data_IF_199815876002
#
_entry.id   IF_199815876002
#
_cell.length_a   1.000
_cell.length_b   1.000
_cell.length_c   1.000
_cell.angle_alpha   90.00
_cell.angle_beta   90.00
_cell.angle_gamma   90.00
#
_symmetry.space_group_name_H-M   'P 1'
#
loop_
_entity.id
_entity.type
_entity.pdbx_description
1 polymer ?
#
# COMPACT_ATOMS: atom_id res chain seq x y z
N UNK A 1 -96.28 46.67 17.76
CA UNK A 1 -95.35 47.79 17.46
C UNK A 1 -94.34 47.27 16.61
N UNK A 2 -94.18 47.46 15.31
CA UNK A 2 -93.07 48.96 14.89
C UNK A 2 -92.53 48.63 14.01
N UNK A 3 -92.67 48.42 12.82
CA UNK A 3 -92.35 49.47 11.74
C UNK A 3 -91.07 49.11 11.02
N UNK A 4 -90.79 47.86 9.79
CA UNK A 4 -91.47 48.52 8.24
C UNK A 4 -89.66 48.91 7.92
N UNK A 5 -89.13 48.28 6.61
CA UNK A 5 -88.71 48.74 5.53
C UNK A 5 -88.11 47.77 4.90
N UNK A 6 -88.48 46.96 3.53
CA UNK A 6 -88.59 47.31 2.43
C UNK A 6 -87.38 47.94 1.73
N UNK A 7 -86.60 47.53 0.68
CA UNK A 7 -86.69 46.49 -1.05
C UNK A 7 -85.29 46.57 -1.17
N UNK A 8 -85.12 46.26 -2.66
CA UNK A 8 -85.41 44.97 -3.27
C UNK A 8 -84.45 44.43 -4.00
N UNK A 9 -84.57 43.38 -4.73
CA UNK A 9 -83.92 42.33 -5.59
C UNK A 9 -82.72 42.59 -6.87
N UNK A 10 -81.77 42.21 -6.65
CA UNK A 10 -80.71 42.06 -8.32
C UNK A 10 -79.86 40.87 -8.20
N UNK A 11 -80.83 40.60 -9.82
CA UNK A 11 -80.23 39.25 -10.38
C UNK A 11 -78.73 39.47 -10.72
N UNK A 12 -77.95 38.74 -10.77
CA UNK A 12 -76.80 38.83 -11.70
C UNK A 12 -75.73 37.50 -11.38
N UNK A 13 -75.82 37.30 -12.88
CA UNK A 13 -75.21 36.73 -13.71
C UNK A 13 -73.66 36.15 -12.99
N UNK A 14 -72.97 35.03 -12.25
CA UNK A 14 -71.74 34.88 -11.73
C UNK A 14 -71.46 34.32 -13.08
N UNK A 15 -70.08 35.00 -13.64
CA UNK A 15 -68.93 34.91 -15.07
C UNK A 15 -67.76 33.91 -13.74
N UNK A 16 -67.72 32.62 -14.12
CA UNK A 16 -66.37 32.01 -13.48
C UNK A 16 -65.32 31.87 -14.35
N UNK A 17 -64.47 32.81 -14.12
CA UNK A 17 -62.99 33.15 -14.58
C UNK A 17 -62.39 31.93 -14.00
N UNK A 18 -61.81 31.03 -15.07
CA UNK A 18 -60.48 30.06 -14.45
C UNK A 18 -59.37 30.85 -14.67
N UNK A 19 -58.90 30.82 -13.07
CA UNK A 19 -57.29 31.50 -13.19
C UNK A 19 -56.42 29.82 -13.65
N UNK A 20 -55.75 29.86 -14.58
CA UNK A 20 -54.78 29.34 -14.61
C UNK A 20 -53.45 29.30 -14.36
N UNK A 21 -53.05 29.15 -12.60
CA UNK A 21 -51.85 29.11 -11.98
C UNK A 21 -50.52 28.28 -12.93
N UNK A 22 -50.24 28.77 -13.68
CA UNK A 22 -48.77 28.09 -13.78
C UNK A 22 -47.98 27.74 -12.50
N UNK A 23 -47.93 26.62 -11.77
CA UNK A 23 -46.90 26.40 -10.68
C UNK A 23 -46.23 25.52 -11.64
N UNK A 24 -45.06 26.91 -12.01
CA UNK A 24 -43.14 25.79 -12.36
C UNK A 24 -42.40 25.47 -11.60
N UNK A 25 -42.89 23.86 -11.45
CA UNK A 25 -41.74 23.46 -10.12
C UNK A 25 -40.23 23.18 -10.67
N UNK A 26 -39.38 24.24 -9.84
CA UNK A 26 -37.73 24.59 -10.15
C UNK A 26 -37.86 22.74 -8.84
N UNK A 27 -36.81 22.18 -9.66
CA UNK A 27 -36.49 20.69 -9.22
C UNK A 27 -34.94 21.14 -8.64
N UNK A 28 -34.86 21.09 -7.77
CA UNK A 28 -33.20 21.51 -7.18
C UNK A 28 -32.35 20.31 -6.85
N UNK A 29 -33.10 18.66 -7.56
CA UNK A 29 -32.01 17.87 -7.24
C UNK A 29 -30.49 17.41 -7.89
N UNK A 30 -30.81 18.24 -9.05
CA UNK A 30 -29.83 17.53 -9.92
C UNK A 30 -28.20 17.98 -9.48
N UNK A 31 -27.96 19.22 -8.87
CA UNK A 31 -26.67 19.29 -8.69
C UNK A 31 -26.33 19.23 -7.33
N UNK A 32 -26.73 18.59 -6.31
CA UNK A 32 -26.19 18.31 -5.43
C UNK A 32 -26.08 16.50 -5.24
N UNK A 33 -26.77 16.27 -6.26
CA UNK A 33 -26.23 14.57 -6.42
C UNK A 33 -24.87 14.55 -7.36
N UNK A 34 -24.36 15.36 -8.33
CA UNK A 34 -23.43 15.50 -9.09
C UNK A 34 -21.89 16.15 -8.36
N UNK A 35 -22.16 16.77 -7.21
CA UNK A 35 -21.57 17.16 -5.83
C UNK A 35 -21.24 15.86 -5.35
N UNK A 36 -22.18 14.98 -4.95
CA UNK A 36 -21.83 13.66 -4.12
C UNK A 36 -21.35 12.48 -4.48
N UNK A 37 -21.69 12.68 -6.13
CA UNK A 37 -21.12 11.72 -7.09
C UNK A 37 -19.38 12.15 -6.70
N UNK A 38 -18.42 13.24 -7.15
CA UNK A 38 -17.36 13.83 -6.70
C UNK A 38 -16.76 13.57 -5.51
N UNK A 39 -17.48 13.59 -4.76
CA UNK A 39 -17.22 13.50 -3.40
C UNK A 39 -16.81 11.73 -3.04
N UNK A 40 -17.60 11.30 -3.49
CA UNK A 40 -17.68 9.89 -3.94
C UNK A 40 -16.56 9.33 -4.62
N UNK A 41 -16.38 9.62 -6.08
CA UNK A 41 -15.22 9.30 -6.62
C UNK A 41 -13.90 10.20 -5.75
N UNK A 42 -13.95 11.17 -5.14
CA UNK A 42 -12.83 12.03 -4.47
C UNK A 42 -12.12 10.66 -3.35
N UNK A 43 -13.04 10.25 -2.75
CA UNK A 43 -12.73 8.84 -1.34
C UNK A 43 -12.44 7.79 -1.83
N UNK A 44 -13.23 7.32 -3.32
CA UNK A 44 -12.46 6.09 -3.55
C UNK A 44 -10.84 6.37 -4.57
N UNK A 45 -10.92 7.28 -4.69
CA UNK A 45 -9.36 7.83 -5.13
C UNK A 45 -8.46 8.26 -4.23
N UNK A 46 -8.51 8.65 -2.79
CA UNK A 46 -8.22 8.80 -1.28
C UNK A 46 -7.63 7.01 -1.03
N UNK A 47 -8.42 6.46 -1.49
CA UNK A 47 -8.16 4.70 -0.97
C UNK A 47 -7.07 4.37 -1.84
N UNK A 48 -7.07 4.78 -3.08
CA UNK A 48 -6.51 3.92 -4.08
C UNK A 48 -5.42 4.69 -4.51
N UNK A 49 -4.94 5.68 -3.65
CA UNK A 49 -3.85 6.48 -3.77
C UNK A 49 -3.00 5.82 -2.33
N UNK A 50 -4.00 5.20 -1.80
CA UNK A 50 -3.22 4.99 -0.07
C UNK A 50 -2.72 6.28 0.76
N UNK A 51 -3.58 7.12 0.60
CA UNK A 51 -3.54 8.47 1.19
C UNK A 51 -3.53 8.25 2.95
N UNK A 52 -4.83 7.59 3.67
CA UNK A 52 -5.14 6.94 4.74
C UNK A 52 -3.68 6.42 5.35
N UNK A 53 -2.83 5.61 4.96
CA UNK A 53 -1.95 5.14 5.35
C UNK A 53 -0.81 6.05 5.21
N UNK A 54 -0.58 6.79 4.70
CA UNK A 54 0.78 7.64 5.04
C UNK A 54 0.21 8.85 5.75
N UNK A 55 -1.03 9.39 5.47
CA UNK A 55 -1.59 10.65 6.79
C UNK A 55 -2.26 10.18 7.60
N UNK A 56 -1.79 9.16 8.46
CA UNK A 56 -2.60 8.83 9.28
C UNK A 56 -1.76 8.12 10.47
N UNK A 57 -1.55 8.84 11.26
CA UNK A 57 -0.34 8.66 12.65
C UNK A 57 -1.70 7.84 13.72
N UNK A 58 -2.90 8.45 14.09
CA UNK A 58 -3.56 7.76 14.91
C UNK A 58 -4.34 7.52 14.24
N UNK A 59 -5.51 6.22 14.90
CA UNK A 59 -6.71 5.49 13.87
C UNK A 59 -7.73 6.27 14.30
N UNK A 60 -7.87 7.03 15.49
CA UNK A 60 -9.27 8.16 16.02
C UNK A 60 -8.85 9.36 14.88
N UNK A 61 -7.80 9.64 14.00
CA UNK A 61 -7.53 11.14 13.29
C UNK A 61 -6.89 10.95 12.28
N UNK A 62 -8.03 9.96 11.34
CA UNK A 62 -7.60 9.90 9.97
C UNK A 62 -7.06 11.28 9.36
N UNK A 63 -5.59 11.20 8.15
CA UNK A 63 -5.71 12.20 7.40
C UNK A 63 -4.93 13.46 8.25
N UNK A 64 -4.40 13.44 9.55
CA UNK A 64 -3.91 14.36 10.52
C UNK A 64 -2.68 14.40 10.58
N UNK A 65 -1.74 13.32 9.73
CA UNK A 65 -0.45 13.37 9.39
C UNK A 65 0.65 13.09 10.61
N UNK A 66 1.38 13.05 11.18
CA UNK A 66 2.57 13.17 12.18
C UNK A 66 2.97 11.28 11.83
N UNK A 67 2.92 10.60 10.79
CA UNK A 67 3.29 9.22 10.90
C UNK A 67 4.85 9.78 10.66
N UNK A 68 5.95 8.90 11.61
CA UNK A 68 7.02 9.48 10.83
C UNK A 68 7.64 8.17 9.96
N UNK A 69 8.19 8.44 9.23
CA UNK A 69 9.08 7.69 7.97
C UNK A 69 10.76 7.75 8.06
N UNK A 70 10.97 7.03 8.32
CA UNK A 70 12.37 6.46 8.52
C UNK A 70 13.37 6.41 7.15
N UNK A 71 13.87 7.26 6.89
CA UNK A 71 14.87 7.11 5.79
C UNK A 71 16.38 7.45 5.73
N UNK A 72 17.39 6.76 4.94
CA UNK A 72 18.92 6.76 5.05
C UNK A 72 19.32 8.51 5.46
N UNK A 73 18.12 9.51 4.84
CA UNK A 73 18.46 11.06 4.89
C UNK A 73 18.82 11.70 6.33
N UNK A 74 17.26 10.78 7.44
CA UNK A 74 16.87 11.19 8.74
C UNK A 74 15.19 10.70 8.38
N UNK A 75 14.27 10.99 9.51
CA UNK A 75 13.17 10.93 9.27
C UNK A 75 12.16 12.37 8.55
N UNK A 76 11.24 11.91 7.89
CA UNK A 76 10.47 12.73 7.44
C UNK A 76 8.84 12.60 7.66
N UNK A 77 7.92 13.28 8.35
CA UNK A 77 6.56 13.18 8.80
C UNK A 77 5.45 13.71 7.99
N UNK A 78 4.64 12.78 7.81
CA UNK A 78 3.27 13.71 6.93
C UNK A 78 3.06 14.43 7.62
N UNK A 79 2.33 15.13 6.89
CA UNK A 79 1.65 16.04 6.66
C UNK A 79 -0.27 16.69 7.01
N UNK A 80 -0.98 16.78 7.68
CA UNK A 80 -2.15 17.11 7.73
C UNK A 80 -2.79 17.66 6.91
N UNK A 81 -3.77 16.46 6.62
CA UNK A 81 -4.30 16.88 5.23
C UNK A 81 -5.96 16.94 5.30
N UNK A 82 -6.30 17.01 6.22
CA UNK A 82 -7.76 17.96 6.47
C UNK A 82 -8.12 18.78 5.99
N UNK A 83 -9.46 19.31 6.03
CA UNK A 83 -9.77 20.49 5.95
C UNK A 83 -9.64 21.49 7.21
N UNK A 84 -8.81 21.21 8.26
CA UNK A 84 -8.46 21.97 9.30
C UNK A 84 -8.04 23.90 8.65
N UNK A 85 -8.78 24.63 8.51
CA UNK A 85 -7.93 25.69 8.12
C UNK A 85 -6.55 26.33 9.02
N UNK A 86 -6.24 26.03 9.54
CA UNK A 86 -4.43 26.30 10.59
C UNK A 86 -3.60 25.81 10.24
N UNK A 87 -3.87 24.16 10.44
CA UNK A 87 -2.76 23.22 10.31
C UNK A 87 -2.85 22.04 9.32
N UNK A 88 -4.10 22.26 8.86
CA UNK A 88 -4.42 21.09 7.91
C UNK A 88 -4.28 22.08 6.12
N UNK A 89 -5.30 21.53 5.32
CA UNK A 89 -5.39 22.24 4.03
C UNK A 89 -6.56 23.44 3.74
N UNK A 90 -6.88 23.21 5.09
CA UNK A 90 -8.96 24.02 4.95
C UNK A 90 -8.46 25.46 4.09
N UNK A 91 -7.24 26.14 4.05
CA UNK A 91 -7.11 27.54 3.05
C UNK A 91 -6.61 27.34 1.75
N UNK A 92 -6.42 25.87 1.51
CA UNK A 92 -5.60 25.37 -0.03
C UNK A 92 -6.66 26.02 -1.20
N UNK A 93 -6.20 27.00 -2.03
CA UNK A 93 -6.92 26.53 -3.64
C UNK A 93 -7.13 24.96 -4.16
N UNK A 94 -7.93 24.89 -5.06
CA UNK A 94 -7.65 24.08 -6.14
C UNK A 94 -6.40 23.47 -6.64
N UNK A 95 -5.70 25.21 -6.99
CA UNK A 95 -4.61 25.41 -7.98
C UNK A 95 -3.43 24.76 -6.89
N UNK A 96 -3.86 25.09 -5.85
CA UNK A 96 -2.51 24.94 -4.75
C UNK A 96 -2.62 23.60 -4.00
N UNK A 97 -4.05 22.86 -3.99
CA UNK A 97 -3.66 21.38 -4.05
C UNK A 97 -3.18 20.69 -5.34
N UNK A 98 -3.80 21.16 -6.61
CA UNK A 98 -3.09 20.59 -7.63
C UNK A 98 -1.48 20.61 -8.14
N UNK A 99 -0.58 21.55 -7.43
CA UNK A 99 0.28 22.12 -7.71
C UNK A 99 1.20 21.52 -6.35
N UNK A 100 0.65 20.90 -5.14
CA UNK A 100 0.73 19.85 -4.00
C UNK A 100 1.42 18.89 -4.50
N UNK A 101 0.32 18.41 -5.19
CA UNK A 101 -0.19 16.78 -6.17
C UNK A 101 0.74 16.12 -7.05
N UNK A 102 0.95 17.31 -7.71
CA UNK A 102 1.18 17.38 -9.48
C UNK A 102 3.03 17.62 -9.18
N UNK A 103 2.89 18.58 -8.21
CA UNK A 103 4.68 19.45 -8.57
C UNK A 103 5.25 18.99 -7.19
N UNK A 104 4.58 19.04 -6.52
CA UNK A 104 5.79 18.52 -4.60
C UNK A 104 5.53 20.26 -4.18
N UNK A 105 4.80 21.04 -4.63
CA UNK A 105 4.87 22.43 -4.37
C UNK A 105 3.16 22.84 -3.00
N UNK A 106 4.19 22.83 -2.16
CA UNK A 106 3.02 23.70 -0.71
C UNK A 106 2.69 24.66 -1.14
N UNK A 107 1.34 25.41 -0.63
CA UNK A 107 0.91 26.11 -0.83
C UNK A 107 1.58 27.92 -0.61
N UNK A 108 2.42 27.40 0.41
CA UNK A 108 3.72 28.56 0.78
C UNK A 108 4.76 28.46 -0.24
N UNK A 109 4.68 27.42 -0.83
CA UNK A 109 5.69 27.53 -2.27
C UNK A 109 6.69 26.58 -1.97
N UNK A 110 7.04 26.47 -0.62
CA UNK A 110 7.80 25.35 -0.45
C UNK A 110 8.08 24.28 -1.06
N UNK A 111 9.13 22.95 -1.52
CA UNK A 111 9.11 21.73 -2.59
C UNK A 111 8.66 21.08 -1.16
N UNK A 112 8.01 20.09 -1.27
CA UNK A 112 7.59 18.58 -0.69
C UNK A 112 8.80 17.61 -1.36
N UNK A 113 9.32 16.93 0.00
CA UNK A 113 9.93 15.64 -0.40
C UNK A 113 9.50 14.74 -0.96
N UNK A 114 10.08 13.95 -2.35
CA UNK A 114 9.44 13.18 -3.16
C UNK A 114 8.92 11.59 -2.48
N UNK A 115 9.14 11.89 -0.94
CA UNK A 115 8.30 10.84 -0.13
C UNK A 115 7.55 11.41 -0.09
N UNK A 116 6.33 12.07 -0.57
CA UNK A 116 5.16 12.05 -1.30
C UNK A 116 4.98 12.15 -2.72
N UNK A 117 5.01 10.99 -3.35
CA UNK A 117 5.06 10.37 -4.52
C UNK A 117 4.45 11.15 -5.45
N UNK A 118 4.57 12.79 -5.35
CA UNK A 118 4.20 13.85 -6.27
C UNK A 118 4.47 13.29 -7.59
N UNK A 119 5.82 12.61 -7.93
CA UNK A 119 6.12 12.51 -8.83
C UNK A 119 4.98 11.09 -10.01
N UNK A 120 4.63 10.21 -9.22
CA UNK A 120 4.12 9.82 -9.56
C UNK A 120 2.39 10.05 -9.85
N UNK A 121 1.93 10.99 -9.29
CA UNK A 121 1.00 11.60 -8.74
C UNK A 121 1.00 12.39 -10.28
N UNK A 122 2.43 12.75 -10.48
CA UNK A 122 2.10 13.84 -11.96
C UNK A 122 1.05 13.37 -13.55
N UNK A 123 0.93 11.95 -13.30
CA UNK A 123 -0.21 11.16 -13.97
C UNK A 123 -1.70 11.30 -14.24
N UNK A 124 -1.62 11.81 -12.68
CA UNK A 124 -3.40 12.20 -12.35
C UNK A 124 -4.13 12.66 -13.34
N UNK A 125 -5.19 12.97 -13.71
CA UNK A 125 -6.29 13.70 -14.18
C UNK A 125 -6.39 15.01 -13.82
N UNK A 126 -6.83 15.91 -14.29
CA UNK A 126 -7.87 17.24 -13.47
C UNK A 126 -8.85 16.84 -12.96
N UNK A 127 -9.51 15.86 -13.65
CA UNK A 127 -10.81 15.55 -13.28
C UNK A 127 -10.56 14.89 -12.09
N UNK A 128 -9.59 13.89 -11.47
CA UNK A 128 -9.51 12.98 -10.62
C UNK A 128 -9.03 13.70 -9.66
N UNK A 129 -7.62 14.84 -10.06
CA UNK A 129 -7.67 15.88 -8.60
C UNK A 129 -8.66 16.72 -7.77
N UNK A 130 -9.42 17.18 -9.31
CA UNK A 130 -10.73 17.78 -8.33
C UNK A 130 -11.41 17.13 -7.57
N UNK A 131 -11.58 15.71 -8.17
CA UNK A 131 -12.59 15.00 -7.40
C UNK A 131 -12.16 14.39 -5.60
N UNK A 132 -10.61 14.26 -5.79
CA UNK A 132 -10.10 14.19 -4.56
C UNK A 132 -10.12 15.65 -3.59
N UNK A 133 -9.74 16.78 -4.37
CA UNK A 133 -10.05 18.04 -3.57
C UNK A 133 -11.91 18.21 -3.23
N UNK A 134 -12.19 17.87 -3.80
CA UNK A 134 -13.63 17.76 -3.07
C UNK A 134 -13.89 16.85 -1.84
N UNK A 135 -12.85 15.75 -1.79
CA UNK A 135 -13.13 14.99 -0.85
C UNK A 135 -12.79 15.55 0.62
N UNK A 136 -11.44 15.99 -0.10
CA UNK A 136 -10.57 16.59 1.21
C UNK A 136 -11.50 18.00 1.86
N UNK A 137 -12.00 19.01 0.90
CA UNK A 137 -12.85 19.74 1.74
C UNK A 137 -14.03 19.91 2.40
N UNK A 138 -14.59 18.19 1.36
CA UNK A 138 -16.20 18.29 2.27
C UNK A 138 -16.72 16.60 2.22
N UNK A 139 -15.70 15.79 2.01
CA UNK A 139 -16.15 14.51 2.76
C UNK A 139 -15.12 13.73 3.84
N UNK A 140 -14.20 14.59 4.47
CA UNK A 140 -12.97 14.54 5.24
C UNK A 140 -13.92 15.65 6.82
N UNK A 141 -13.69 14.99 8.10
CA UNK A 141 -13.79 16.29 8.80
C UNK A 141 -12.35 16.61 9.47
N UNK A 142 -12.46 18.22 9.33
CA UNK A 142 -11.47 18.66 10.15
C UNK A 142 -10.77 18.39 11.42
N UNK A 143 -9.42 18.22 11.27
CA UNK A 143 -8.81 17.89 12.86
C UNK A 143 -8.00 18.77 12.65
N UNK A 144 -8.01 19.68 14.02
CA UNK A 144 -6.52 20.53 14.37
C UNK A 144 -5.41 20.31 15.10
N UNK A 145 -4.53 19.90 14.21
CA UNK A 145 -3.57 19.36 14.63
C UNK A 145 -2.47 19.47 14.01
N UNK A 146 -1.22 19.86 14.26
CA UNK A 146 0.13 20.83 14.36
C UNK A 146 0.85 19.67 13.56
N UNK A 147 1.28 19.89 12.31
CA UNK A 147 2.29 19.10 11.81
C UNK A 147 3.85 19.21 12.33
N UNK A 148 4.43 18.09 12.36
CA UNK A 148 5.36 17.68 13.13
C UNK A 148 6.36 18.11 12.25
N UNK A 149 7.76 18.53 12.36
CA UNK A 149 9.22 18.51 11.68
C UNK A 149 9.66 17.89 10.97
N UNK A 150 9.99 17.48 9.73
CA UNK A 150 10.61 17.12 9.02
C UNK A 150 12.07 17.26 9.97
N UNK A 151 13.08 16.09 9.69
CA UNK A 151 14.31 15.86 10.67
C UNK A 151 14.92 15.38 9.81
N UNK A 152 15.63 15.96 8.61
CA UNK A 152 16.58 15.45 7.98
C UNK A 152 17.80 15.86 8.16
N UNK A 153 19.03 15.11 7.96
CA UNK A 153 20.65 14.99 8.09
C UNK A 153 20.89 16.15 7.58
N UNK A 154 22.19 17.36 7.11
CA UNK A 154 22.34 18.09 6.28
C UNK A 154 23.30 17.05 5.05
N UNK A 155 22.95 17.24 3.82
CA UNK A 155 22.48 18.63 3.07
C UNK A 155 21.17 18.12 2.79
N UNK A 156 20.18 17.17 3.22
CA UNK A 156 19.04 16.97 2.44
C UNK A 156 18.07 17.98 3.56
N UNK A 157 18.42 18.40 4.27
CA UNK A 157 17.78 19.43 5.08
C UNK A 157 17.28 20.52 4.38
N UNK A 158 17.86 21.03 2.78
CA UNK A 158 17.99 22.19 2.30
C UNK A 158 17.02 22.09 1.30
N UNK A 159 15.50 22.32 1.62
CA UNK A 159 14.54 22.33 0.45
C UNK A 159 14.93 22.65 -0.51
N UNK A 160 15.92 23.81 -1.22
CA UNK A 160 16.03 24.55 -1.90
C UNK A 160 16.98 23.31 -3.23
N UNK A 161 17.47 22.36 -2.61
CA UNK A 161 18.42 21.48 -3.45
C UNK A 161 16.73 20.84 -4.30
N UNK A 162 15.77 20.96 -3.77
CA UNK A 162 14.67 19.96 -4.48
C UNK A 162 14.48 20.39 -5.98
N UNK A 163 14.60 21.63 -5.93
CA UNK A 163 14.79 22.37 -6.60
C UNK A 163 15.59 21.65 -8.44
N UNK A 164 16.33 21.78 -7.93
CA UNK A 164 17.54 21.31 -8.70
C UNK A 164 17.19 19.50 -8.98
N UNK A 165 16.69 18.71 -8.42
CA UNK A 165 16.24 17.43 -8.12
C UNK A 165 15.06 17.54 -8.93
N UNK A 166 13.81 18.45 -8.71
CA UNK A 166 12.78 18.28 -9.68
C UNK A 166 12.82 18.45 -11.10
N UNK A 167 14.07 19.57 -11.24
CA UNK A 167 14.81 19.67 -12.85
C UNK A 167 15.41 18.75 -13.13
N UNK A 168 15.59 17.75 -13.19
CA UNK A 168 16.63 16.41 -13.44
C UNK A 168 15.74 15.44 -13.86
N UNK A 169 14.77 14.56 -12.45
CA UNK A 169 13.67 13.55 -11.99
C UNK A 169 13.12 13.28 -12.42
N UNK A 170 11.87 14.80 -11.90
CA UNK A 170 9.96 14.82 -12.07
C UNK A 170 9.78 14.68 -13.50
N UNK A 171 8.90 13.91 -13.58
CA UNK A 171 8.38 12.72 -14.85
C UNK A 171 7.45 14.78 -15.13
N UNK A 172 6.92 14.25 -16.49
CA UNK A 172 6.01 15.89 -17.14
C UNK A 172 5.04 15.00 -17.36
N UNK A 173 3.65 15.93 -16.91
CA UNK A 173 2.21 15.91 -17.53
C UNK A 173 1.77 14.55 -17.01
N UNK A 174 0.15 14.41 -17.04
CA UNK A 174 -0.84 13.89 -16.58
C UNK A 174 -0.64 12.45 -18.05
N UNK A 175 -1.15 11.41 -17.27
CA UNK A 175 -0.68 10.01 -18.17
C UNK A 175 -1.99 10.31 -19.41
N UNK A 176 -1.15 9.79 -20.09
CA UNK A 176 -2.06 10.41 -21.90
C UNK A 176 -1.90 8.69 -22.22
N UNK A 177 -3.42 8.62 -22.51
CA UNK A 177 -3.95 6.74 -23.00
C UNK A 177 -3.36 6.51 -24.40
N UNK A 178 -2.68 5.32 -24.11
CA UNK A 178 -2.02 4.69 -25.93
C UNK A 178 -3.40 4.22 -26.53
N UNK A 179 -3.75 4.51 -27.91
CA UNK A 179 -4.36 4.35 -28.58
C UNK A 179 -4.47 3.11 -29.09
N UNK A 180 -3.42 2.47 -29.14
CA UNK A 180 -2.84 0.75 -29.59
C UNK A 180 -3.83 -0.19 -28.39
N UNK A 181 -3.79 0.54 -27.45
CA UNK A 181 -4.09 -0.45 -26.01
C UNK A 181 -5.80 -0.38 -25.76
N UNK A 182 -6.29 -1.21 -25.27
CA UNK A 182 -7.52 -1.53 -24.91
C UNK A 182 -7.90 -0.27 -23.47
N UNK A 183 -8.91 0.16 -23.12
CA UNK A 183 -9.42 0.71 -22.22
C UNK A 183 -9.21 0.04 -20.81
N UNK A 184 -9.47 -0.82 -20.75
CA UNK A 184 -8.48 -1.83 -19.67
C UNK A 184 -7.50 -1.92 -18.98
N UNK A 185 -6.20 -1.71 -20.13
CA UNK A 185 -4.86 -1.79 -20.15
C UNK A 185 -4.57 -0.36 -19.99
N UNK A 186 -5.37 0.77 -20.70
CA UNK A 186 -5.00 1.89 -20.44
C UNK A 186 -5.57 2.49 -18.77
N UNK A 187 -6.16 2.16 -18.07
CA UNK A 187 -6.61 2.26 -16.94
C UNK A 187 -5.89 1.59 -15.87
N UNK A 188 -5.37 0.46 -16.34
CA UNK A 188 -4.33 -0.29 -15.35
C UNK A 188 -2.88 0.45 -15.50
N UNK A 189 -2.44 1.04 -16.37
CA UNK A 189 -0.85 2.04 -16.74
C UNK A 189 -1.53 3.19 -16.21
N UNK A 190 -2.61 3.65 -15.88
CA UNK A 190 -3.11 5.05 -15.32
C UNK A 190 -3.09 5.09 -13.73
N UNK A 191 -3.43 3.75 -13.45
CA UNK A 191 -3.18 3.35 -11.79
C UNK A 191 -1.86 3.37 -11.21
N UNK A 192 -1.06 2.22 -11.75
CA UNK A 192 0.28 1.66 -12.08
C UNK A 192 1.27 2.78 -11.99
N UNK A 193 1.30 3.72 -12.54
CA UNK A 193 2.44 4.89 -13.29
C UNK A 193 1.94 5.41 -12.19
N UNK A 194 0.31 6.00 -12.10
CA UNK A 194 0.03 7.35 -11.16
C UNK A 194 -0.26 6.69 -9.55
N UNK A 195 -1.59 6.94 -9.43
CA UNK A 195 -2.24 7.15 -7.84
C UNK A 195 -1.85 6.23 -7.39
N UNK A 196 -1.79 4.87 -7.48
CA UNK A 196 -1.16 3.51 -7.16
C UNK A 196 0.10 3.89 -6.55
N UNK A 197 0.99 4.55 -7.35
CA UNK A 197 2.27 4.60 -7.17
C UNK A 197 3.06 3.04 -7.56
N UNK A 198 2.71 2.47 -8.01
CA UNK A 198 3.40 0.88 -7.57
C UNK A 198 5.09 1.37 -8.00
N UNK A 199 5.65 1.88 -9.02
CA UNK A 199 7.02 2.27 -9.29
C UNK A 199 7.69 2.75 -8.25
N UNK A 200 7.12 3.08 -7.28
CA UNK A 200 7.97 3.60 -5.64
C UNK A 200 8.42 2.59 -4.57
N UNK A 201 8.08 1.36 -5.21
CA UNK A 201 8.33 0.13 -4.25
C UNK A 201 9.08 -0.81 -5.21
N UNK A 202 8.40 -1.10 -6.54
CA UNK A 202 9.00 -2.01 -7.35
C UNK A 202 9.92 -1.38 -8.48
N UNK A 203 10.31 -0.12 -8.44
CA UNK A 203 11.53 0.14 -8.95
C UNK A 203 12.70 0.78 -8.61
N UNK A 204 13.87 0.46 -9.31
CA UNK A 204 15.00 0.39 -8.36
C UNK A 204 15.10 1.98 -8.05
N UNK A 205 15.27 2.20 -7.56
CA UNK A 205 16.06 3.85 -6.96
C UNK A 205 17.76 4.06 -7.17
N UNK A 206 17.75 5.44 -7.56
CA UNK A 206 18.83 6.05 -7.94
C UNK A 206 19.45 6.35 -6.93
N UNK A 207 20.86 6.90 -6.44
CA UNK A 207 21.66 7.46 -5.63
C UNK A 207 21.08 8.63 -4.68
N UNK A 208 20.37 9.63 -5.37
CA UNK A 208 19.90 11.11 -4.89
C UNK A 208 18.04 10.41 -4.24
N UNK A 209 17.57 8.70 -4.60
CA UNK A 209 16.00 8.54 -3.80
C UNK A 209 15.24 8.71 -5.15
N UNK A 210 15.64 9.21 -6.24
CA UNK A 210 14.80 9.01 -7.49
C UNK A 210 14.44 7.88 -7.82
N UNK A 211 12.75 7.62 -8.31
CA UNK A 211 12.76 6.18 -8.94
C UNK A 211 13.28 6.31 -10.61
N UNK A 212 14.41 5.12 -11.00
CA UNK A 212 14.95 5.60 -12.11
C UNK A 212 13.76 4.88 -13.50
N UNK A 213 12.60 4.73 -13.52
CA UNK A 213 11.51 4.49 -14.26
C UNK A 213 10.44 4.94 -13.62
N UNK A 214 9.04 5.63 -14.86
CA UNK A 214 7.90 6.01 -13.95
C UNK A 214 6.81 5.11 -15.06
N UNK A 215 7.34 4.86 -15.95
CA UNK A 215 6.22 4.10 -17.23
C UNK A 215 6.97 2.60 -17.66
N UNK A 216 6.34 1.63 -18.30
CA UNK A 216 7.06 0.45 -19.15
C UNK A 216 8.09 1.13 -20.69
N UNK A 217 8.12 2.54 -20.66
CA UNK A 217 8.54 3.69 -22.46
C UNK A 217 10.06 3.41 -21.51
N UNK A 218 10.89 2.83 -22.37
CA UNK A 218 12.55 3.96 -22.80
C UNK A 218 13.68 2.86 -21.65
N UNK A 219 13.07 2.38 -20.54
CA UNK A 219 13.74 0.97 -19.89
C UNK A 219 12.83 -0.54 -19.43
N UNK A 220 13.98 -1.48 -18.87
CA UNK A 220 13.61 -2.13 -18.62
C UNK A 220 13.37 -2.18 -16.76
N UNK A 221 13.73 -1.14 -16.10
CA UNK A 221 13.97 -0.91 -14.59
C UNK A 221 12.65 -0.54 -14.24
N UNK A 222 11.43 -0.23 -15.12
CA UNK A 222 10.31 0.06 -14.47
C UNK A 222 9.71 -1.20 -13.95
N UNK A 223 9.58 -1.33 -12.79
CA UNK A 223 8.42 -2.45 -11.90
C UNK A 223 9.63 -3.82 -12.08
N UNK A 224 10.62 -3.40 -12.09
CA UNK A 224 12.02 -4.68 -11.96
C UNK A 224 12.33 -5.07 -10.63
N UNK A 225 11.75 -4.43 -9.83
CA UNK A 225 11.58 -4.64 -8.57
C UNK A 225 12.93 -3.72 -7.68
N UNK A 226 13.02 -3.74 -6.65
CA UNK A 226 13.87 -3.02 -5.39
C UNK A 226 13.71 -3.29 -4.21
N UNK A 227 14.72 -3.07 -2.92
CA UNK A 227 15.22 -3.15 -1.84
C UNK A 227 14.93 -2.08 -1.21
N UNK A 228 14.17 -1.53 -0.77
CA UNK A 228 13.81 -0.45 0.19
C UNK A 228 13.81 -0.79 1.46
N UNK A 229 14.21 -0.10 2.69
CA UNK A 229 14.24 -0.32 3.88
C UNK A 229 14.30 -1.65 5.05
N UNK A 230 15.04 -2.57 4.01
CA UNK A 230 15.49 -4.03 3.83
C UNK A 230 14.46 -5.12 3.87
N UNK A 231 12.95 -4.07 3.01
CA UNK A 231 12.15 -5.12 2.15
C UNK A 231 12.76 -5.26 0.82
N UNK A 232 12.57 -6.40 0.52
CA UNK A 232 13.01 -6.59 -1.23
C UNK A 232 11.34 -6.77 -1.42
N UNK A 233 10.85 -6.04 -2.57
CA UNK A 233 9.52 -5.46 -3.31
C UNK A 233 10.34 -6.14 -4.51
N UNK A 234 9.40 -7.17 -5.01
CA UNK A 234 9.81 -8.27 -6.31
C UNK A 234 9.18 -7.52 -7.52
N UNK A 235 10.36 -8.38 -8.61
CA UNK A 235 9.84 -7.92 -10.04
C UNK A 235 8.13 -8.03 -10.70
N UNK A 236 7.75 -7.04 -11.16
CA UNK A 236 6.35 -7.28 -11.39
C UNK A 236 6.24 -8.05 -12.94
N UNK A 237 7.42 -8.34 -13.47
CA UNK A 237 7.40 -8.16 -14.95
C UNK A 237 6.97 -9.63 -15.07
N UNK A 238 6.06 -10.46 -16.18
CA UNK A 238 5.60 -11.85 -15.97
C UNK A 238 6.85 -12.72 -16.08
N UNK A 239 7.32 -13.73 -15.73
CA UNK A 239 8.19 -14.56 -15.39
C UNK A 239 9.17 -14.35 -14.21
N UNK A 240 8.98 -13.51 -13.63
CA UNK A 240 10.14 -12.97 -12.27
C UNK A 240 9.31 -12.81 -11.34
N UNK A 241 10.43 -12.51 -10.26
CA UNK A 241 10.25 -12.13 -8.95
C UNK A 241 9.04 -12.20 -7.82
N UNK A 242 8.11 -12.48 -8.58
CA UNK A 242 6.86 -12.90 -7.67
C UNK A 242 6.65 -13.86 -8.26
N UNK A 243 6.86 -14.75 -9.42
CA UNK A 243 6.38 -15.99 -9.69
C UNK A 243 5.43 -16.01 -11.32
N UNK A 244 4.56 -17.10 -11.44
CA UNK A 244 3.73 -16.84 -12.09
C UNK A 244 2.83 -16.32 -11.78
N UNK A 245 2.96 -14.88 -11.70
CA UNK A 245 1.91 -14.05 -11.74
C UNK A 245 0.58 -14.41 -12.83
N UNK A 246 0.19 -15.24 -12.21
CA UNK A 246 -1.61 -15.18 -13.55
C UNK A 246 -2.17 -14.10 -12.67
N UNK A 247 -3.37 -13.42 -14.01
CA UNK A 247 -4.44 -12.45 -13.74
C UNK A 247 -5.17 -12.40 -11.91
N UNK A 248 -5.38 -13.83 -12.09
CA UNK A 248 -6.30 -14.04 -11.03
C UNK A 248 -5.40 -14.09 -9.46
N UNK A 249 -3.82 -14.33 -9.71
CA UNK A 249 -3.05 -14.53 -8.61
C UNK A 249 -2.83 -12.88 -7.98
N UNK A 250 -2.78 -12.26 -9.41
CA UNK A 250 -2.58 -10.74 -9.03
C UNK A 250 -3.62 -10.19 -8.27
N UNK A 251 -5.04 -10.40 -8.73
CA UNK A 251 -6.32 -9.79 -8.17
C UNK A 251 -6.46 -10.31 -6.61
N UNK A 252 -5.96 -11.72 -6.87
CA UNK A 252 -6.92 -12.15 -5.00
C UNK A 252 -5.46 -11.27 -4.27
N UNK A 253 -4.30 -11.62 -4.46
CA UNK A 253 -3.41 -10.63 -3.47
C UNK A 253 -3.49 -9.23 -3.68
N UNK A 254 -4.05 -8.70 -4.46
CA UNK A 254 -4.41 -7.51 -4.53
C UNK A 254 -5.69 -7.05 -3.86
N UNK A 255 -6.67 -7.59 -3.88
CA UNK A 255 -7.76 -7.50 -2.76
C UNK A 255 -7.71 -8.46 -1.31
N UNK A 256 -7.09 -9.35 -0.81
CA UNK A 256 -7.23 -9.72 -0.19
C UNK A 256 -5.62 -10.17 0.85
N UNK A 257 -4.70 -9.74 0.01
CA UNK A 257 -2.93 -9.80 0.58
C UNK A 257 -2.63 -11.17 0.73
N UNK A 258 -3.36 -12.16 0.24
CA UNK A 258 -3.06 -13.37 0.12
C UNK A 258 -3.66 -14.35 -1.31
N UNK A 259 -2.84 -15.38 -1.73
CA UNK A 259 -3.37 -16.23 -2.82
C UNK A 259 -3.24 -17.63 -2.08
N UNK A 260 -3.06 -18.66 -3.27
CA UNK A 260 -2.74 -19.96 -3.04
C UNK A 260 -1.61 -20.07 -3.15
N UNK A 261 -0.50 -20.35 -1.95
CA UNK A 261 0.65 -20.58 -1.93
C UNK A 261 1.31 -19.27 -1.45
N UNK A 262 1.36 -18.19 -1.63
CA UNK A 262 2.12 -16.43 -1.61
C UNK A 262 0.90 -15.56 -0.52
N UNK A 263 1.41 -14.73 -0.18
CA UNK A 263 1.27 -13.67 1.09
C UNK A 263 2.11 -12.43 0.68
N UNK A 264 1.41 -11.45 0.54
CA UNK A 264 1.65 -9.99 1.22
C UNK A 264 2.64 -9.43 2.44
N UNK A 265 3.16 -9.28 2.52
CA UNK A 265 4.37 -8.90 3.97
C UNK A 265 4.82 -7.25 3.68
N UNK A 266 4.88 -6.81 4.84
CA UNK A 266 5.99 -5.34 5.49
C UNK A 266 4.67 -4.53 4.71
N UNK A 267 5.37 -3.17 3.73
CA UNK A 267 4.46 -2.29 3.54
C UNK A 267 3.32 -2.57 2.44
N UNK A 268 3.60 -3.88 1.35
CA UNK A 268 2.66 -4.18 0.52
C UNK A 268 1.65 -4.85 1.59
N UNK A 269 1.47 -5.17 2.91
CA UNK A 269 0.19 -5.95 3.56
C UNK A 269 -0.14 -4.10 3.93
N UNK A 270 0.28 -3.59 4.55
CA UNK A 270 -1.09 -1.92 4.37
C UNK A 270 -0.82 -1.07 3.17
N UNK A 271 -0.32 -1.49 2.38
CA UNK A 271 -1.23 -1.17 0.99
C UNK A 271 -2.60 -1.66 0.73
N UNK A 272 -2.33 -3.25 0.90
CA UNK A 272 -3.45 -4.16 0.54
C UNK A 272 -4.64 -3.69 2.10
N UNK A 273 -4.46 -3.60 2.93
CA UNK A 273 -5.56 -3.10 4.29
C UNK A 273 -5.56 -1.73 4.24
N UNK A 274 -4.80 -0.61 3.57
CA UNK A 274 -5.73 0.90 3.55
C UNK A 274 -5.83 0.92 2.03
N UNK A 275 -5.40 0.25 1.28
CA UNK A 275 -5.71 0.54 -0.31
C UNK A 275 -6.25 0.05 -1.18
N UNK A 276 -5.90 -1.36 -1.94
CA UNK A 276 -6.13 -1.88 -2.83
C UNK A 276 -7.38 -3.09 -3.11
N UNK A 277 -7.57 -3.55 -1.37
CA UNK A 277 -8.93 -4.34 -1.41
C UNK A 277 -9.74 -3.26 -1.72
N UNK A 278 -9.63 -2.27 -1.86
CA UNK A 278 -10.74 -1.12 -2.24
C UNK A 278 -11.42 -0.92 -3.43
N UNK A 279 -9.91 -1.12 -4.21
CA UNK A 279 -9.93 -1.30 -5.48
C UNK A 279 -11.64 -2.09 -6.24
N UNK A 280 -12.53 -1.53 -7.40
CA UNK A 280 -13.13 -1.72 -7.76
C UNK A 280 -12.59 -3.21 -8.35
N UNK A 281 -13.69 -4.02 -9.10
CA UNK A 281 -13.29 -5.25 -9.69
C UNK A 281 -12.55 -5.25 -11.12
N UNK A 282 -13.52 -4.40 -11.62
CA UNK A 282 -12.55 -3.73 -12.98
C UNK A 282 -11.68 -2.94 -12.69
N UNK A 283 -11.03 -2.26 -11.94
CA UNK A 283 -9.68 -1.58 -11.67
C UNK A 283 -8.49 -2.89 -11.02
N UNK A 284 -9.25 -3.79 -10.37
CA UNK A 284 -8.33 -5.16 -10.01
C UNK A 284 -7.86 -5.69 -11.27
N UNK A 285 -8.98 -5.87 -12.30
CA UNK A 285 -8.81 -6.41 -13.41
C UNK A 285 -7.72 -5.74 -14.23
N UNK A 286 -8.08 -4.53 -14.56
CA UNK A 286 -7.13 -3.33 -15.49
C UNK A 286 -5.30 -3.85 -15.16
N UNK A 287 -5.54 -3.29 -13.67
CA UNK A 287 -3.88 -3.45 -12.96
C UNK A 287 -3.15 -4.90 -13.95
N UNK A 288 -3.80 -5.97 -13.45
CA UNK A 288 -3.45 -7.12 -13.72
C UNK A 288 -3.33 -7.38 -14.75
N UNK A 289 -4.26 -7.09 -15.90
CA UNK A 289 -3.95 -6.83 -17.29
C UNK A 289 -2.32 -5.79 -17.87
N UNK A 290 -2.45 -4.75 -16.97
CA UNK A 290 -1.52 -3.75 -17.34
C UNK A 290 -0.45 -4.63 -17.22
N UNK A 291 0.16 -5.02 -15.83
CA UNK A 291 1.26 -5.67 -15.36
C UNK A 291 1.56 -7.34 -16.41
N UNK A 292 0.28 -7.97 -16.39
CA UNK A 292 0.74 -9.21 -17.25
C UNK A 292 0.89 -8.70 -19.24
N UNK A 293 0.92 -7.20 -19.71
CA UNK A 293 1.46 -7.31 -20.74
C UNK A 293 2.92 -6.54 -20.47
N UNK A 294 3.39 -6.21 -19.60
CA UNK A 294 4.64 -6.12 -19.55
C UNK A 294 5.58 -6.87 -19.99
N UNK A 295 6.72 -6.32 -20.84
CA UNK A 295 8.01 -7.12 -21.46
C UNK A 295 8.53 -7.81 -20.25
N UNK A 296 8.63 -9.72 -20.26
CA UNK A 296 9.28 -10.06 -19.29
C UNK A 296 10.59 -9.34 -19.27
N UNK A 297 10.99 -9.38 -17.73
CA UNK A 297 12.58 -8.90 -17.59
C UNK A 297 13.71 -9.78 -17.93
N UNK A 298 15.05 -9.13 -18.06
CA UNK A 298 15.99 -10.40 -19.16
C UNK A 298 15.84 -11.31 -17.90
N UNK A 299 16.28 -12.76 -18.62
CA UNK A 299 16.14 -13.61 -17.43
C UNK A 299 17.37 -13.39 -16.78
N UNK A 300 17.41 -14.19 -15.44
CA UNK A 300 17.97 -14.54 -14.32
C UNK A 300 19.93 -14.64 -14.41
N UNK A 301 20.60 -13.79 -14.20
CA UNK A 301 21.85 -14.18 -14.62
C UNK A 301 22.26 -15.23 -13.60
N UNK A 302 21.77 -15.39 -12.58
CA UNK A 302 22.64 -16.42 -11.38
C UNK A 302 22.30 -18.03 -12.11
N UNK A 303 22.79 -18.57 -12.15
CA UNK A 303 23.09 -20.29 -12.78
C UNK A 303 21.93 -20.62 -11.12
N UNK A 304 20.52 -21.36 -11.58
CA UNK A 304 19.81 -21.88 -10.37
C UNK A 304 20.40 -23.14 -9.94
N UNK A 305 20.55 -22.31 -8.15
CA UNK A 305 21.75 -23.39 -7.41
C UNK A 305 21.23 -25.02 -7.73
N UNK A 306 22.26 -26.11 -7.42
CA UNK A 306 21.47 -27.30 -7.55
C UNK A 306 20.80 -27.32 -6.64
N UNK A 307 19.82 -28.51 -6.39
CA UNK A 307 18.54 -28.65 -5.49
C UNK A 307 19.76 -29.64 -4.55
N UNK A 308 19.41 -28.93 -3.28
CA UNK A 308 20.41 -29.84 -1.92
C UNK A 308 19.57 -30.98 -1.77
N UNK A 309 18.40 -31.39 -1.84
CA UNK A 309 17.29 -32.31 -1.59
C UNK A 309 16.03 -32.69 -1.70
N UNK A 310 16.22 -33.44 -2.81
CA UNK A 310 15.02 -34.30 -3.22
C UNK A 310 13.92 -34.94 -1.96
N UNK A 311 14.49 -35.15 -1.31
CA UNK A 311 13.86 -36.09 0.40
C UNK A 311 13.99 -34.83 1.74
N UNK A 312 14.37 -33.63 1.52
CA UNK A 312 13.90 -32.88 2.58
C UNK A 312 12.34 -33.22 3.54
N UNK A 313 11.66 -32.95 2.84
CA UNK A 313 10.44 -33.57 3.24
C UNK A 313 9.85 -34.93 4.43
N UNK A 314 10.49 -36.44 3.57
CA UNK A 314 10.86 -37.44 3.97
C UNK A 314 11.53 -37.20 5.33
N UNK A 315 12.75 -36.25 5.34
CA UNK A 315 13.64 -36.33 6.38
C UNK A 315 13.22 -35.73 7.73
N UNK A 316 12.51 -34.50 7.28
CA UNK A 316 11.78 -33.51 8.12
C UNK A 316 10.55 -34.45 8.65
N UNK A 317 9.80 -35.66 7.92
CA UNK A 317 8.57 -35.76 8.43
C UNK A 317 9.04 -36.99 9.63
N UNK A 318 10.47 -37.68 9.41
CA UNK A 318 11.16 -38.89 10.07
C UNK A 318 11.98 -37.91 11.82
N UNK A 319 11.85 -36.89 11.44
CA UNK A 319 12.33 -35.70 12.59
C UNK A 319 14.34 -36.10 12.35
N UNK A 320 14.58 -36.80 11.71
CA UNK A 320 15.57 -36.31 10.96
C UNK A 320 15.79 -35.03 10.00
N UNK A 321 16.81 -34.24 10.76
CA UNK A 321 17.51 -32.84 10.61
C UNK A 321 19.28 -33.18 10.10
N UNK A 322 19.24 -33.24 9.09
CA UNK A 322 20.75 -33.30 8.74
C UNK A 322 22.02 -31.64 8.49
N UNK A 323 20.89 -30.87 9.23
CA UNK A 323 21.93 -29.33 9.06
C UNK A 323 21.17 -28.38 10.29
N UNK A 324 21.88 -27.86 10.73
CA UNK A 324 21.71 -26.70 11.73
C UNK A 324 20.37 -26.35 11.45
N UNK A 325 20.29 -25.36 9.91
CA UNK A 325 19.01 -24.89 9.64
C UNK A 325 17.73 -25.83 9.22
N UNK A 326 17.97 -26.98 9.15
CA UNK A 326 17.09 -28.13 8.60
C UNK A 326 16.19 -28.41 10.52
N UNK A 327 17.09 -28.54 11.37
CA UNK A 327 16.93 -28.28 13.04
C UNK A 327 15.70 -27.51 12.97
N UNK A 328 16.64 -25.70 12.90
CA UNK A 328 15.83 -24.83 13.02
C UNK A 328 14.35 -24.24 12.61
N UNK A 329 14.18 -25.15 11.02
CA UNK A 329 13.21 -25.56 10.57
C UNK A 329 11.97 -26.30 11.48
N UNK A 330 12.52 -27.59 11.65
CA UNK A 330 11.64 -28.56 12.52
C UNK A 330 10.79 -28.09 13.60
N UNK A 331 11.75 -27.43 14.54
CA UNK A 331 11.54 -26.65 15.61
C UNK A 331 10.44 -25.84 15.29
N UNK A 332 10.67 -24.96 14.71
CA UNK A 332 10.28 -23.73 14.88
C UNK A 332 9.22 -23.04 13.73
N UNK A 333 8.89 -23.69 12.41
CA UNK A 333 8.40 -23.18 11.04
C UNK A 333 7.63 -24.44 10.79
N UNK A 334 7.79 -25.84 10.82
CA UNK A 334 7.22 -27.04 9.91
C UNK A 334 5.61 -26.74 10.66
N UNK A 335 5.70 -26.71 11.80
CA UNK A 335 4.08 -26.74 12.40
C UNK A 335 2.80 -25.88 11.27
N UNK A 336 3.23 -24.70 10.61
CA UNK A 336 2.86 -23.74 10.28
C UNK A 336 2.84 -24.02 8.45
N UNK A 337 4.09 -24.05 8.21
CA UNK A 337 4.83 -24.21 6.90
C UNK A 337 4.62 -25.66 6.68
N UNK A 338 4.73 -26.71 7.05
CA UNK A 338 4.60 -28.29 6.69
C UNK A 338 6.39 -28.73 6.26
N UNK A 339 6.44 -29.95 6.58
CA UNK A 339 7.56 -30.60 6.19
C UNK A 339 8.12 -30.35 4.80
N UNK A 340 6.83 -30.87 3.88
CA UNK A 340 7.31 -30.33 2.40
C UNK A 340 7.22 -28.86 1.98
N UNK A 341 7.29 -27.64 2.32
CA UNK A 341 7.13 -26.41 2.85
C UNK A 341 5.98 -26.22 1.85
N UNK A 342 4.78 -26.59 1.88
CA UNK A 342 3.57 -26.15 1.18
C UNK A 342 2.22 -25.60 1.83
N UNK A 343 2.92 -25.05 3.00
CA UNK A 343 2.40 -24.27 3.77
C UNK A 343 0.76 -24.81 4.02
N UNK A 344 -0.14 -24.34 4.21
CA UNK A 344 -1.64 -24.32 4.38
C UNK A 344 -2.51 -22.96 3.71
N UNK A 345 -2.48 -23.15 1.97
CA UNK A 345 -3.69 -22.95 1.27
C UNK A 345 -3.19 -21.26 1.53
N UNK A 346 -4.46 -20.44 1.99
CA UNK A 346 -4.32 -19.31 2.54
C UNK A 346 -4.03 -18.59 3.47
N UNK A 347 -4.28 -19.73 4.63
CA UNK A 347 -3.56 -19.45 6.48
C UNK A 347 -1.96 -19.02 6.03
N UNK A 348 -1.42 -20.31 5.88
CA UNK A 348 0.20 -19.91 5.80
C UNK A 348 0.75 -20.07 3.97
N UNK A 349 1.53 -19.46 3.88
CA UNK A 349 1.81 -19.43 2.42
C UNK A 349 3.41 -20.29 2.34
N UNK A 350 3.12 -20.81 1.18
CA UNK A 350 3.72 -21.90 0.64
C UNK A 350 5.21 -21.47 0.55
N UNK A 351 6.65 -22.30 1.41
CA UNK A 351 7.97 -22.03 1.05
C UNK A 351 8.47 -22.61 -0.26
N UNK A 352 7.68 -23.67 -0.50
CA UNK A 352 8.28 -24.31 -1.59
C UNK A 352 7.94 -23.55 -3.31
N UNK A 353 8.62 -23.59 -3.82
CA UNK A 353 8.64 -22.70 -5.26
C UNK A 353 8.04 -21.38 -5.10
N UNK A 354 8.21 -20.77 -4.04
CA UNK A 354 7.89 -19.34 -3.57
C UNK A 354 9.03 -18.68 -3.95
N UNK A 355 8.24 -17.60 -4.85
CA UNK A 355 9.70 -16.58 -5.78
C UNK A 355 10.10 -15.66 -5.03
N UNK A 356 9.21 -15.47 -3.47
CA UNK A 356 10.35 -14.04 -2.59
C UNK A 356 11.45 -15.09 -2.25
N UNK A 357 11.45 -16.30 -1.63
CA UNK A 357 11.84 -17.51 -1.46
C UNK A 357 13.10 -17.73 -2.42
N UNK A 358 12.99 -17.46 -3.34
CA UNK A 358 13.79 -18.23 -4.77
C UNK A 358 13.69 -16.46 -5.34
N UNK A 359 13.83 -15.50 -5.18
CA UNK A 359 14.95 -14.12 -5.60
C UNK A 359 16.12 -13.87 -4.88
N UNK A 360 16.89 -13.13 -5.76
CA UNK A 360 18.49 -12.91 -5.99
C UNK A 360 19.03 -12.17 -4.07
N UNK A 361 17.84 -11.86 -3.97
CA UNK A 361 18.19 -11.20 -2.99
C UNK A 361 17.08 -11.39 -1.37
N UNK A 362 17.81 -11.78 -0.70
CA UNK A 362 17.51 -12.57 0.50
C UNK A 362 17.03 -11.62 1.64
N UNK A 363 16.45 -10.44 1.23
CA UNK A 363 16.10 -9.54 2.39
C UNK A 363 15.34 -9.40 3.05
N UNK A 364 14.00 -9.73 2.00
CA UNK A 364 12.41 -9.92 3.14
C UNK A 364 12.29 -11.44 3.48
N UNK A 365 13.26 -12.53 3.06
CA UNK A 365 13.21 -13.91 3.88
C UNK A 365 13.78 -13.33 5.02
N UNK A 366 14.41 -12.96 5.33
CA UNK A 366 15.36 -12.67 6.51
C UNK A 366 14.81 -11.78 7.55
N UNK A 367 13.97 -10.69 6.94
CA UNK A 367 13.70 -9.65 7.41
C UNK A 367 12.36 -10.60 8.35
N UNK A 368 11.32 -11.25 7.24
CA UNK A 368 10.11 -12.14 7.98
C UNK A 368 11.02 -12.72 8.84
N UNK A 369 11.75 -13.41 9.11
CA UNK A 369 12.39 -14.40 9.95
C UNK A 369 12.71 -13.55 11.30
N UNK A 370 13.21 -12.37 11.25
CA UNK A 370 13.95 -11.63 12.54
C UNK A 370 12.40 -10.58 13.29
N UNK A 371 11.47 -10.44 12.19
CA UNK A 371 10.57 -9.22 12.80
C UNK A 371 9.26 -9.80 12.82
N UNK A 372 9.04 -11.30 12.04
CA UNK A 372 7.64 -11.64 11.86
C UNK A 372 7.56 -11.30 10.92
N UNK A 373 5.55 -11.87 10.66
CA UNK A 373 4.80 -10.93 9.54
C UNK A 373 3.20 -11.22 9.49
N UNK A 374 2.55 -9.98 9.57
CA UNK A 374 1.28 -10.32 10.03
C UNK A 374 0.37 -9.62 8.09
N UNK A 375 -0.36 -10.80 8.17
CA UNK A 375 -1.48 -10.55 6.55
C UNK A 375 -2.26 -9.55 7.12
N UNK A 376 -2.51 -8.75 6.18
CA UNK A 376 -3.64 -8.03 5.96
C UNK A 376 -4.78 -8.35 6.25
N UNK A 377 -5.81 -7.52 6.96
CA UNK A 377 -7.13 -7.42 7.60
C UNK A 377 -7.68 -7.03 6.23
N UNK A 378 -8.63 -7.65 5.77
CA UNK A 378 -9.62 -7.41 4.38
C UNK A 378 -11.32 -7.69 4.64
N UNK A 379 -11.86 -7.19 3.96
CA UNK A 379 -13.31 -7.07 3.97
C UNK A 379 -13.46 -8.69 3.79
N UNK A 380 -12.91 -9.18 2.86
CA UNK A 380 -12.95 -11.06 2.08
C UNK A 380 -12.18 -11.74 3.28
N UNK A 381 -11.07 -11.36 3.57
CA UNK A 381 -10.06 -11.95 4.82
C UNK A 381 -10.05 -10.96 5.75
N UNK A 382 -10.44 -11.71 6.70
CA UNK A 382 -10.49 -10.23 7.84
C UNK A 382 -9.60 -11.34 9.42
N UNK A 383 -9.24 -12.34 9.08
CA UNK A 383 -8.38 -12.61 9.98
C UNK A 383 -6.93 -12.69 9.65
N UNK A 384 -6.41 -11.82 10.69
CA UNK A 384 -5.11 -11.13 10.61
C UNK A 384 -3.81 -12.17 10.70
N UNK A 385 -3.50 -13.09 10.09
CA UNK A 385 -2.85 -14.25 9.91
C UNK A 385 -1.19 -13.74 10.53
N UNK A 386 -0.74 -14.27 11.64
CA UNK A 386 0.85 -13.85 11.77
C UNK A 386 1.29 -14.76 12.31
N UNK A 387 2.78 -14.63 11.72
CA UNK A 387 3.90 -15.31 12.03
C UNK A 387 4.65 -14.50 12.93
N UNK A 388 5.28 -15.62 13.56
CA UNK A 388 6.23 -15.04 14.93
C UNK A 388 7.63 -14.35 14.54
N UNK A 389 8.00 -13.83 15.50
CA UNK A 389 9.14 -13.38 14.97
C UNK A 389 10.11 -13.63 15.57
N UNK A 390 11.30 -14.02 15.05
CA UNK A 390 12.58 -15.05 15.94
C UNK A 390 13.99 -13.91 15.92
N UNK A 391 13.84 -12.96 15.86
CA UNK A 391 15.26 -12.11 15.89
C UNK A 391 15.34 -12.26 16.92
N UNK A 392 14.86 -11.99 18.12
CA UNK A 392 14.99 -12.18 19.59
C UNK A 392 15.40 -12.98 19.72
N UNK A 393 15.49 -14.17 19.53
CA UNK A 393 16.59 -15.61 20.28
C UNK A 393 17.53 -16.06 19.17
N UNK A 394 17.03 -16.06 17.59
CA UNK A 394 18.09 -16.70 16.99
C UNK A 394 19.40 -15.40 16.85
N UNK A 395 20.45 -16.23 16.44
CA UNK A 395 21.57 -15.37 16.12
C UNK A 395 22.25 -15.28 14.55
N UNK A 396 22.28 -14.34 14.13
CA UNK A 396 22.64 -14.24 12.58
C UNK A 396 23.20 -15.01 11.66
N UNK A 397 24.07 -16.02 12.57
CA UNK A 397 24.54 -17.42 12.28
C UNK A 397 23.29 -18.71 11.91
N UNK A 398 22.76 -18.31 13.20
CA UNK A 398 21.52 -19.34 12.66
C UNK A 398 20.11 -19.06 11.88
N UNK A 399 20.24 -17.62 11.49
CA UNK A 399 18.35 -17.12 10.87
C UNK A 399 19.59 -17.25 9.48
N UNK A 400 20.91 -17.33 9.24
CA UNK A 400 21.32 -17.50 7.87
C UNK A 400 21.62 -19.12 7.50
N UNK A 401 21.58 -20.09 8.55
CA UNK A 401 21.14 -21.48 8.23
C UNK A 401 20.18 -21.74 7.56
N UNK A 402 19.01 -21.26 8.79
CA UNK A 402 17.32 -21.42 8.75
C UNK A 402 16.90 -21.09 7.46
N UNK A 403 17.11 -19.68 6.46
CA UNK A 403 17.04 -19.42 5.31
C UNK A 403 17.86 -19.96 4.39
N UNK A 404 19.09 -20.39 4.75
CA UNK A 404 20.03 -21.28 3.35
C UNK A 404 18.96 -22.74 3.43
N UNK A 405 18.53 -23.03 4.12
CA UNK A 405 18.00 -24.10 4.38
C UNK A 405 16.68 -24.08 3.15
N UNK A 406 15.61 -22.80 3.90
CA UNK A 406 14.53 -23.10 3.09
C UNK A 406 14.52 -22.35 1.56
N UNK A 407 15.42 -21.54 1.28
CA UNK A 407 15.85 -21.15 -0.15
C UNK A 407 16.73 -22.79 -0.67
N UNK A 408 17.26 -23.14 -0.70
CA UNK A 408 17.53 -24.66 -1.33
C UNK A 408 16.97 -26.02 -1.26
N UNK A 409 15.40 -26.14 -0.42
CA UNK A 409 14.81 -26.94 -0.13
C UNK A 409 13.55 -27.08 -0.60
N UNK A 410 12.99 -28.25 -1.23
CA UNK A 410 11.69 -28.29 -2.18
C UNK A 410 11.74 -28.17 -3.51
N UNK A 411 12.80 -28.15 -4.21
CA UNK A 411 13.25 -27.55 -5.36
C UNK A 411 13.12 -26.60 -5.70
N UNK A 412 13.84 -25.11 -4.82
CA UNK A 412 13.92 -24.05 -4.42
C UNK A 412 15.43 -23.61 -5.04
N UNK A 413 15.81 -22.58 -5.51
CA UNK A 413 17.20 -22.93 -6.23
C UNK A 413 17.98 -21.38 -5.93
N UNK A 414 17.59 -20.51 -4.88
CA UNK A 414 18.11 -19.70 -4.61
C UNK A 414 19.34 -19.85 -4.03
N UNK A 415 20.22 -18.74 -3.65
CA UNK A 415 21.65 -18.20 -3.29
C UNK A 415 21.40 -18.34 -1.75
N UNK A 416 22.57 -19.03 -1.17
CA UNK A 416 22.94 -19.30 0.38
C UNK A 416 22.41 -17.71 1.22
N UNK A 417 22.17 -17.66 2.07
CA UNK A 417 22.33 -16.63 3.14
C UNK A 417 23.43 -16.88 4.03
N UNK A 418 24.15 -15.40 4.07
CA UNK A 418 25.50 -15.36 4.93
C UNK A 418 24.97 -14.96 6.20
N UNK A 419 25.51 -14.90 7.46
CA UNK A 419 25.59 -13.80 8.89
C UNK A 419 25.70 -13.00 8.21
N UNK A 420 26.50 -12.43 7.63
CA UNK A 420 26.68 -10.83 7.19
C UNK A 420 25.44 -10.37 6.37
N UNK A 421 24.63 -10.65 5.46
CA UNK A 421 23.58 -10.62 4.86
C UNK A 421 22.34 -10.31 5.93
N UNK A 422 22.45 -11.20 7.37
CA UNK A 422 21.63 -11.11 8.43
C UNK A 422 22.03 -9.86 8.88
N UNK A 423 23.29 -10.03 9.60
CA UNK A 423 23.68 -8.68 10.11
C UNK A 423 23.27 -7.58 9.31
N UNK A 424 23.26 -7.12 8.23
CA UNK A 424 22.70 -6.55 7.55
C UNK A 424 21.17 -5.84 7.32
N UNK A 425 20.35 -6.46 7.09
CA UNK A 425 19.32 -6.29 7.65
C UNK A 425 18.89 -6.20 9.01
N UNK A 426 19.32 -6.65 9.96
CA UNK A 426 19.06 -6.23 11.35
C UNK A 426 19.60 -5.18 11.63
N UNK A 427 20.76 -4.57 11.19
CA UNK A 427 20.99 -3.05 11.30
C UNK A 427 20.15 -2.20 11.00
N UNK A 428 18.99 -2.32 10.03
CA UNK A 428 17.97 -1.80 9.24
C UNK A 428 16.81 -1.97 10.04
N UNK A 429 16.31 -2.66 11.05
CA UNK A 429 15.19 -3.05 11.81
C UNK A 429 15.41 -1.76 12.75
N UNK A 430 14.13 -0.93 12.72
CA UNK A 430 14.17 -0.33 14.60
C UNK A 430 14.57 -1.06 15.50
N UNK A 431 15.81 -0.14 16.50
CA UNK A 431 15.69 -1.08 17.57
C UNK A 431 15.08 -1.34 18.30
N UNK A 432 14.01 -0.43 18.39
CA UNK A 432 12.49 -0.38 19.53
C UNK A 432 11.66 -1.47 19.14
N UNK A 433 11.45 -1.77 17.98
CA UNK A 433 10.92 -2.79 17.57
C UNK A 433 11.35 -3.99 17.57
N UNK A 434 12.59 -4.42 17.27
CA UNK A 434 12.99 -5.82 17.93
C UNK A 434 13.03 -5.67 19.54
N UNK A 435 12.99 -4.52 20.65
CA UNK A 435 12.97 -4.08 22.01
C UNK A 435 11.33 -4.90 22.13
N UNK A 436 10.48 -4.40 21.08
CA UNK A 436 9.09 -4.44 21.88
C UNK A 436 8.47 -6.21 21.01
N UNK A 437 9.20 -6.57 20.40
CA UNK A 437 8.82 -8.41 19.98
C UNK A 437 9.45 -8.90 21.10
N UNK A 438 11.00 -8.35 21.99
CA UNK A 438 11.34 -9.46 22.83
C UNK A 438 10.79 -9.04 23.92
N UNK A 439 10.08 -7.99 24.38
CA UNK A 439 9.09 -7.84 25.58
C UNK A 439 7.77 -8.35 25.28
N UNK A 440 6.96 -8.54 24.18
CA UNK A 440 5.89 -9.30 23.94
C UNK A 440 6.12 -10.45 24.61
N UNK A 441 7.01 -11.05 24.15
CA UNK A 441 7.62 -12.93 24.45
C UNK A 441 7.57 -12.68 25.76
N UNK A 442 8.42 -11.89 26.57
CA UNK A 442 8.40 -11.91 28.35
C UNK A 442 6.99 -11.69 29.10
N UNK A 443 6.37 -10.47 28.40
CA UNK A 443 4.96 -10.81 28.69
C UNK A 443 4.13 -12.06 29.03
N UNK A 444 3.98 -12.57 27.40
CA UNK A 444 3.17 -13.27 27.42
C UNK A 444 3.62 -14.76 28.18
N UNK A 445 4.87 -15.18 28.59
CA UNK A 445 5.32 -15.72 29.37
C UNK A 445 4.74 -15.22 31.28
N UNK A 446 4.91 -14.02 31.38
CA UNK A 446 4.35 -13.88 33.08
C UNK A 446 3.01 -13.64 32.88
N UNK A 447 2.37 -13.58 31.43
CA UNK A 447 0.82 -13.75 31.79
C UNK A 447 -0.01 -14.89 31.72
N UNK A 448 0.85 -16.12 31.08
CA UNK A 448 0.30 -17.41 31.59
C UNK A 448 1.12 -17.74 33.06
N UNK A 449 2.41 -17.42 33.24
CA UNK A 449 3.17 -17.45 34.88
C UNK A 449 1.60 -17.18 35.99
N UNK A 450 1.03 -16.02 35.57
CA UNK A 450 0.18 -15.74 36.58
C UNK A 450 -1.08 -16.08 36.62
N UNK A 451 -1.76 -16.99 35.20
CA UNK A 451 -3.01 -17.94 34.87
C UNK A 451 -2.64 -19.12 35.65
N UNK A 452 -1.64 -19.64 35.36
CA UNK A 452 -1.31 -21.15 36.27
C UNK A 452 -1.39 -20.78 37.79
N UNK A 453 -0.68 -19.61 38.39
CA UNK A 453 -1.69 -19.62 39.89
C UNK A 453 -2.69 -19.10 40.47
N UNK A 454 -3.46 -19.02 39.58
CA UNK A 454 -4.94 -18.81 40.02
C UNK A 454 -5.64 -19.95 39.75
N UNK A 455 -5.06 -21.51 39.44
CA UNK A 455 -5.72 -22.59 39.20
C UNK A 455 -5.75 -22.91 40.69
N UNK A 456 -6.77 -22.20 42.31
CA UNK A 456 -7.99 -22.57 43.02
C UNK A 456 -9.17 -22.14 43.02
#
# INVERSE_FOLDING_TARGET
MGARRKKPAGITFSLLLTFATLVTWIQPAAANAQDADQIARGAYLARAGDCVACHTSRRDQPFAGGLPMETPFGTIYSTNITPDIKHGIGSYSYDDFAAAMRKGVAKDGHLLYPAMPYPSFSKVSDTDIRALYAYFMHGVPPISRPNTETRLHFPFNLRVLLTGWNLLFRPGGAYREDPAQSAAWNRGAYLVQGLAHCGACHTPHGLMGQEKAFDERGTDLYLSGYTLAGWHAPDLHPGHGAGELTRDTIVQLLRTGRSHGSATFGGMSEVVENSTQYFSDADLGAVADYLGSLRPARAPQTPAAPPINANAAAALRSGVAPTSGALLYLNNCNACHRSDGSGAMKAFPALAGNAEVSSDDPSSVIHVILTGSRMPSTRSDPAPLAMPAFGWRLSDLQVAALATFIRESWGNRAGKVTASDVAKVRRQIDPAQLQRIRAAVANEVTDDAARVSTGK
#
